data_IF_515053075144
#
_entry.id   IF_515053075144
#
_cell.length_a   1.000
_cell.length_b   1.000
_cell.length_c   1.000
_cell.angle_alpha   90.00
_cell.angle_beta   90.00
_cell.angle_gamma   90.00
#
_symmetry.space_group_name_H-M   'P 1'
#
loop_
_entity.id
_entity.type
_entity.pdbx_description
1 polymer ?
#
# COMPACT_ATOMS: atom_id res chain seq x y z
N UNK A 1 -11.41 -17.99 -4.55
CA UNK A 1 -10.74 -17.73 -3.28
C UNK A 1 -9.57 -16.76 -3.01
N UNK A 2 -8.19 -17.70 -3.80
CA UNK A 2 -7.17 -17.11 -3.66
C UNK A 2 -6.84 -15.36 -3.36
N UNK A 3 -7.84 -15.12 -5.01
CA UNK A 3 -7.88 -13.59 -4.83
C UNK A 3 -8.17 -12.89 -3.60
N UNK A 4 -9.29 -13.24 -2.85
CA UNK A 4 -9.50 -12.90 -1.39
C UNK A 4 -8.34 -13.02 -0.61
N UNK A 5 -7.97 -14.30 -0.68
CA UNK A 5 -6.51 -14.45 0.20
C UNK A 5 -5.49 -13.38 -0.08
N UNK A 6 -4.90 -13.09 -1.84
CA UNK A 6 -4.06 -12.27 -1.40
C UNK A 6 -4.41 -10.63 -0.92
N UNK A 7 -6.01 -9.94 -1.41
CA UNK A 7 -6.10 -8.91 -0.68
C UNK A 7 -6.18 -9.09 0.73
N UNK A 8 -6.71 -9.80 1.24
CA UNK A 8 -6.19 -10.03 2.84
C UNK A 8 -5.10 -9.75 3.23
N UNK A 9 -4.12 -10.90 2.61
CA UNK A 9 -2.55 -10.75 2.81
C UNK A 9 -2.18 -9.62 2.77
N UNK A 10 -2.84 -8.41 2.33
CA UNK A 10 -2.24 -7.27 1.77
C UNK A 10 -2.60 -6.14 2.61
N UNK A 11 -3.85 -6.02 2.56
CA UNK A 11 -4.72 -5.14 3.15
C UNK A 11 -4.74 -5.42 4.81
N UNK A 12 -4.86 -6.64 5.84
CA UNK A 12 -4.23 -6.84 6.88
C UNK A 12 -3.21 -6.59 7.46
N UNK A 13 -2.13 -6.34 6.55
CA UNK A 13 -1.24 -5.54 7.59
C UNK A 13 -1.78 -4.49 7.34
N UNK A 14 -2.18 -3.84 6.58
CA UNK A 14 -2.10 -2.26 6.50
C UNK A 14 -3.17 -1.66 7.74
N UNK A 15 -4.06 -2.27 7.66
CA UNK A 15 -5.33 -2.71 8.75
C UNK A 15 -5.01 -2.39 10.19
N UNK A 16 -4.23 -3.32 10.00
CA UNK A 16 -2.83 -4.05 11.71
C UNK A 16 -2.11 -3.04 11.80
N UNK A 17 -1.68 -2.40 11.16
CA UNK A 17 -0.52 -0.95 10.68
C UNK A 17 -1.40 0.03 11.70
N UNK A 18 -2.09 0.52 10.99
CA UNK A 18 -2.98 1.71 11.80
C UNK A 18 -3.74 1.38 12.87
N UNK A 19 -3.87 0.23 12.96
CA UNK A 19 -4.51 -0.34 14.92
C UNK A 19 -3.08 -0.23 15.70
N UNK A 20 -2.08 -0.65 15.43
CA UNK A 20 -0.80 -0.59 15.83
C UNK A 20 -0.75 0.45 16.39
N UNK A 21 -0.44 1.64 15.24
CA UNK A 21 -0.27 2.64 15.61
C UNK A 21 -0.69 3.64 16.07
N UNK A 22 -1.58 3.72 16.38
CA UNK A 22 -2.65 4.20 17.43
C UNK A 22 -2.53 4.15 19.07
N UNK A 23 -2.24 2.43 19.29
CA UNK A 23 -2.34 2.28 20.07
C UNK A 23 -0.74 1.71 20.60
N UNK A 24 0.06 1.75 19.92
CA UNK A 24 1.83 1.54 20.28
C UNK A 24 2.59 2.09 21.16
N UNK A 25 2.79 2.15 22.17
CA UNK A 25 3.81 2.53 23.30
C UNK A 25 5.22 3.04 22.06
N UNK A 26 5.22 4.71 22.05
CA UNK A 26 6.18 5.46 20.84
C UNK A 26 7.15 5.23 21.90
N UNK A 27 7.66 5.15 23.36
CA UNK A 27 8.70 5.03 23.66
C UNK A 27 9.28 3.36 23.79
N UNK A 28 8.54 2.65 23.59
CA UNK A 28 9.30 0.88 23.50
C UNK A 28 10.31 0.79 22.50
N UNK A 29 11.46 -0.04 22.89
CA UNK A 29 12.64 -0.41 21.99
C UNK A 29 12.37 -0.79 20.89
N UNK A 30 10.57 -1.59 20.65
CA UNK A 30 10.09 -2.78 20.29
C UNK A 30 9.75 -1.79 18.26
N UNK A 31 9.07 -0.55 19.25
CA UNK A 31 8.70 0.24 18.25
C UNK A 31 9.32 0.76 16.93
N UNK A 32 10.04 0.92 17.34
CA UNK A 32 11.57 1.23 16.02
C UNK A 32 11.49 0.48 14.84
N UNK A 33 11.88 -1.09 15.12
CA UNK A 33 12.16 -2.15 14.61
C UNK A 33 10.53 -2.37 13.59
N UNK A 34 9.50 -2.25 14.13
CA UNK A 34 8.23 -2.45 13.62
C UNK A 34 8.03 -1.06 12.69
N UNK A 35 8.73 -0.26 12.90
CA UNK A 35 8.56 1.31 12.16
C UNK A 35 9.21 1.10 10.57
N UNK A 36 10.04 1.06 10.68
CA UNK A 36 11.30 0.29 10.00
C UNK A 36 10.51 -0.70 8.72
N UNK A 37 10.13 -2.08 9.78
CA UNK A 37 9.42 -2.80 8.95
C UNK A 37 8.60 -2.88 8.13
N UNK A 38 7.26 -2.03 8.38
CA UNK A 38 6.33 -1.43 7.76
C UNK A 38 6.75 -0.28 6.79
N UNK A 39 7.81 0.72 7.09
CA UNK A 39 8.06 1.35 6.10
C UNK A 39 9.19 0.64 4.75
N UNK A 40 9.64 -0.09 4.59
CA UNK A 40 10.07 -1.31 3.96
C UNK A 40 8.81 -1.86 2.74
N UNK A 41 8.13 -2.50 4.17
CA UNK A 41 6.73 -3.31 3.66
C UNK A 41 5.99 -2.09 2.78
N UNK A 42 5.28 -0.80 3.14
CA UNK A 42 4.45 -0.45 2.13
C UNK A 42 5.23 -0.16 0.92
N UNK A 43 6.91 0.87 0.96
CA UNK A 43 7.88 0.87 0.24
C UNK A 43 7.76 0.06 -1.09
N UNK A 44 7.72 -1.15 -0.98
CA UNK A 44 7.84 -2.41 -1.69
C UNK A 44 6.54 -2.26 -2.33
N UNK A 45 5.52 -2.72 -1.63
CA UNK A 45 4.09 -2.73 -2.00
C UNK A 45 3.73 -1.56 -3.39
N UNK A 46 3.99 -0.19 -2.80
CA UNK A 46 3.99 0.88 -3.42
C UNK A 46 5.10 0.56 -5.03
N UNK A 47 6.09 0.16 -5.06
CA UNK A 47 6.53 -0.33 -6.27
C UNK A 47 6.11 -1.43 -6.83
N UNK A 48 5.78 -2.52 -6.10
CA UNK A 48 5.05 -4.10 -6.76
C UNK A 48 3.49 -3.25 -7.69
N UNK A 49 2.65 -2.06 -6.62
CA UNK A 49 1.62 -1.79 -7.56
C UNK A 49 1.86 -0.95 -9.04
N UNK A 50 2.88 -0.18 -8.72
CA UNK A 50 3.17 0.75 -10.03
C UNK A 50 3.69 -0.72 -11.50
N UNK A 51 4.46 -1.74 -10.33
CA UNK A 51 4.96 -2.09 -11.98
C UNK A 51 4.00 -3.46 -12.16
N UNK A 52 3.18 -3.41 -11.52
CA UNK A 52 1.63 -4.27 -11.88
C UNK A 52 0.84 -3.69 -12.49
N UNK A 53 0.39 -2.23 -12.43
CA UNK A 53 0.18 -1.44 -13.18
C UNK A 53 0.51 -1.17 -14.47
N UNK A 54 2.21 -1.07 -15.00
CA UNK A 54 2.96 -0.81 -16.06
C UNK A 54 2.54 -2.93 -16.75
N UNK A 55 2.33 -3.90 -15.96
CA UNK A 55 2.62 -4.97 -16.91
C UNK A 55 1.29 -5.06 -17.46
N UNK A 56 0.08 -4.54 -16.29
CA UNK A 56 -1.77 -4.65 -16.43
C UNK A 56 -1.69 -3.80 -17.91
N UNK A 57 -0.81 -3.11 -17.81
CA UNK A 57 -1.05 -2.32 -19.52
C UNK A 57 -0.76 -2.80 -20.65
N UNK A 58 0.38 -3.31 -20.33
CA UNK A 58 1.34 -3.98 -21.61
C UNK A 58 0.27 -4.81 -21.92
N UNK A 59 0.01 -6.00 -21.04
CA UNK A 59 -0.03 -7.59 -20.92
C UNK A 59 -1.58 -6.93 -21.81
N UNK A 60 -2.70 -6.05 -21.40
CA UNK A 60 -4.16 -6.05 -21.69
C UNK A 60 -3.95 -5.67 -23.19
N UNK A 61 -3.00 -4.48 -23.73
CA UNK A 61 -2.69 -4.16 -24.89
C UNK A 61 -2.54 -5.09 -25.87
N UNK A 62 -1.29 -6.50 -25.27
CA UNK A 62 -1.32 -7.54 -26.45
C UNK A 62 -3.04 -8.50 -26.49
N UNK A 63 -3.24 -8.42 -24.93
CA UNK A 63 -4.74 -9.48 -25.17
C UNK A 63 -6.30 -9.13 -25.95
N UNK A 64 -6.29 -7.63 -25.72
CA UNK A 64 -7.23 -6.46 -26.22
C UNK A 64 -7.07 -6.57 -27.89
N UNK A 65 -6.11 -6.13 -28.49
CA UNK A 65 -5.91 -6.59 -30.14
C UNK A 65 -6.03 -7.70 -30.32
N UNK A 66 -7.03 -8.84 -29.95
CA UNK A 66 -7.52 -9.62 -30.53
C UNK A 66 -8.93 -10.59 -30.65
N UNK A 67 -9.74 -9.23 -29.21
CA UNK A 67 -10.76 -9.47 -28.95
C UNK A 67 -11.85 -8.06 -28.78
N UNK A 68 -12.50 -7.53 -29.41
CA UNK A 68 -13.18 -6.64 -29.36
C UNK A 68 -14.43 -7.13 -28.20
N UNK A 69 -14.22 -7.54 -26.94
CA UNK A 69 -15.05 -8.07 -26.32
C UNK A 69 -15.53 -6.81 -25.42
N UNK A 70 -16.63 -5.39 -25.08
CA UNK A 70 -16.95 -4.64 -24.68
C UNK A 70 -16.98 -5.70 -23.03
N UNK A 71 -17.06 -6.73 -22.73
CA UNK A 71 -17.00 -7.59 -21.33
C UNK A 71 -15.67 -7.69 -20.88
N UNK A 72 -14.43 -7.79 -21.49
CA UNK A 72 -13.22 -7.43 -21.70
C UNK A 72 -12.74 -6.08 -21.10
N UNK A 73 -13.35 -4.84 -21.48
CA UNK A 73 -13.18 -3.43 -21.16
C UNK A 73 -13.57 -3.10 -19.63
N UNK A 74 -14.97 -3.74 -19.79
CA UNK A 74 -15.47 -4.01 -18.21
C UNK A 74 -14.59 -3.89 -17.17
N UNK A 75 -13.73 -5.42 -17.48
CA UNK A 75 -12.60 -6.24 -16.68
C UNK A 75 -11.86 -4.89 -16.34
N UNK A 76 -11.15 -4.67 -17.61
CA UNK A 76 -10.05 -3.91 -17.00
C UNK A 76 -10.27 -2.12 -16.35
N UNK A 77 -12.13 -1.89 -16.42
CA UNK A 77 -11.92 -0.24 -16.03
C UNK A 77 -12.16 -0.94 -14.28
N UNK A 78 -12.63 -1.84 -14.23
CA UNK A 78 -12.57 -2.22 -12.97
C UNK A 78 -11.42 -2.93 -12.06
N UNK A 79 -10.30 -3.55 -13.30
CA UNK A 79 -8.75 -3.54 -12.13
C UNK A 79 -8.24 -2.13 -12.36
N UNK A 80 -8.46 -1.29 -13.15
CA UNK A 80 -8.27 -0.15 -12.61
C UNK A 80 -8.42 1.15 -11.90
N UNK A 81 -9.79 0.77 -11.10
CA UNK A 81 -10.13 1.17 -10.22
C UNK A 81 -9.70 0.75 -8.86
N UNK A 82 -9.40 -0.07 -9.06
CA UNK A 82 -8.85 -1.42 -7.97
C UNK A 82 -7.53 -0.86 -7.42
N UNK A 83 -6.66 -0.25 -9.03
CA UNK A 83 -5.42 -0.40 -8.41
C UNK A 83 -5.16 1.24 -7.98
N UNK A 84 -6.07 2.17 -8.62
CA UNK A 84 -6.13 3.45 -8.08
C UNK A 84 -7.06 3.38 -6.54
N UNK A 85 -7.52 2.94 -6.28
CA UNK A 85 -8.20 2.65 -4.44
C UNK A 85 -6.94 2.03 -3.74
N UNK A 86 -6.35 0.92 -4.21
CA UNK A 86 -4.64 0.43 -3.63
C UNK A 86 -4.13 1.79 -3.48
N UNK A 87 -3.44 2.44 -4.50
CA UNK A 87 -2.62 3.37 -4.65
C UNK A 87 -2.83 4.48 -3.33
N UNK A 88 -4.19 5.12 -3.48
CA UNK A 88 -5.00 6.11 -2.55
C UNK A 88 -4.65 5.60 -0.87
N UNK A 89 -4.97 4.13 -0.59
CA UNK A 89 -4.88 3.63 0.61
C UNK A 89 -3.17 3.31 1.12
N UNK A 90 -2.55 3.03 -0.18
CA UNK A 90 -0.69 3.47 0.11
C UNK A 90 -0.52 4.53 0.75
N UNK A 91 -0.77 5.74 -0.11
CA UNK A 91 -0.91 6.96 0.40
C UNK A 91 -1.38 7.40 1.73
N UNK A 92 -2.40 7.18 1.98
CA UNK A 92 -3.15 7.54 3.37
C UNK A 92 -1.72 6.79 4.65
N UNK A 93 -1.31 5.73 4.04
CA UNK A 93 -0.49 4.91 4.90
C UNK A 93 1.17 5.58 4.71
N UNK A 94 1.56 5.99 4.14
CA UNK A 94 2.40 6.88 3.38
C UNK A 94 2.62 8.20 4.82
N UNK A 95 1.24 9.01 4.44
CA UNK A 95 1.71 10.33 5.24
C UNK A 95 0.95 10.14 6.53
N UNK A 96 0.58 9.14 6.98
CA UNK A 96 0.73 9.12 8.50
C UNK A 96 2.06 8.62 9.33
N UNK A 97 2.70 7.84 7.99
CA UNK A 97 4.05 7.51 8.22
C UNK A 97 5.26 8.36 8.57
N UNK A 98 4.90 9.60 7.63
CA UNK A 98 6.12 10.32 7.59
C UNK A 98 5.34 11.42 8.87
N UNK A 99 4.15 11.80 9.31
CA UNK A 99 3.43 12.42 10.32
C UNK A 99 4.13 12.13 11.42
N UNK A 100 4.54 10.99 11.91
CA UNK A 100 4.58 9.81 13.24
C UNK A 100 6.52 10.54 12.94
N UNK A 101 7.11 9.89 11.37
CA UNK A 101 8.42 10.83 11.50
C UNK A 101 8.76 11.74 12.01
N UNK A 102 7.71 13.00 12.19
CA UNK A 102 7.89 14.48 12.42
C UNK A 102 7.93 14.57 14.05
N UNK A 103 6.38 13.40 14.58
CA UNK A 103 6.19 14.05 15.80
C UNK A 103 7.90 13.08 17.01
N UNK A 104 8.33 11.86 16.29
CA UNK A 104 9.40 11.52 17.04
C UNK A 104 10.83 12.55 16.24
N UNK A 105 10.26 13.28 15.43
CA UNK A 105 12.27 14.32 15.45
C UNK A 105 11.67 15.42 16.29
N UNK A 106 10.22 16.03 16.45
CA UNK A 106 10.47 16.83 17.55
C UNK A 106 10.75 16.13 18.97
N UNK A 107 10.51 15.19 19.22
CA UNK A 107 10.64 14.77 20.49
C UNK A 107 11.87 14.76 20.99
N UNK A 108 12.70 14.18 19.84
CA UNK A 108 13.61 14.34 20.03
C UNK A 108 14.66 15.48 20.20
N UNK A 109 14.00 16.28 19.78
CA UNK A 109 14.58 18.04 19.32
C UNK A 109 14.46 19.14 20.35
N UNK A 110 13.56 18.52 21.16
CA UNK A 110 12.96 19.15 22.68
C UNK A 110 13.97 19.02 23.60
N UNK A 111 15.48 18.83 23.96
CA UNK A 111 16.15 18.97 24.81
C UNK A 111 17.02 19.75 24.60
N UNK A 112 16.96 20.51 24.66
CA UNK A 112 17.96 22.20 25.51
C UNK A 112 17.36 22.74 26.44
#
# INVERSE_FOLDING_TARGET
MMEYLFKMIILLPCFYFFSWIEKANRDSKIFPIFYYFYWIYITLYALFSLAWTVFSVLFFNIVLRNLTDIKLWGIWLLLLLIAFASDWLDYICFKKMLDLRRELGKSKGGRH
#
